data_IF_197547357273
#
_entry.id   IF_197547357273
#
_cell.length_a   1.000
_cell.length_b   1.000
_cell.length_c   1.000
_cell.angle_alpha   90.00
_cell.angle_beta   90.00
_cell.angle_gamma   90.00
#
_symmetry.space_group_name_H-M   'P 1'
#
loop_
_entity.id
_entity.type
_entity.pdbx_description
1 polymer ?
#
# COMPACT_ATOMS: atom_id res chain seq x y z
N UNK A 1 28.22 -17.78 -77.04
CA UNK A 1 27.42 -18.88 -77.13
C UNK A 1 26.31 -19.33 -75.85
N UNK A 2 24.99 -19.70 -75.64
CA UNK A 2 24.19 -20.03 -76.68
C UNK A 2 22.72 -19.17 -75.77
N UNK A 3 22.16 -18.48 -76.34
CA UNK A 3 20.63 -18.53 -76.64
C UNK A 3 19.91 -19.06 -75.99
N UNK A 4 18.83 -18.49 -75.63
CA UNK A 4 16.92 -18.92 -75.24
C UNK A 4 16.66 -17.84 -75.28
N UNK A 5 15.66 -18.04 -76.83
CA UNK A 5 13.98 -17.48 -76.66
C UNK A 5 13.12 -17.75 -75.91
N UNK A 6 12.10 -17.54 -75.57
CA UNK A 6 11.38 -16.40 -75.65
C UNK A 6 9.86 -16.23 -75.58
N UNK A 7 8.87 -15.23 -75.54
CA UNK A 7 7.78 -15.00 -75.60
C UNK A 7 7.00 -14.78 -73.47
N UNK A 8 6.85 -13.84 -72.91
CA UNK A 8 5.96 -13.03 -73.30
C UNK A 8 4.00 -13.81 -73.01
N UNK A 9 3.61 -13.16 -71.76
CA UNK A 9 2.81 -11.49 -71.50
C UNK A 9 2.72 -11.04 -70.29
N UNK A 10 2.67 -9.87 -69.96
CA UNK A 10 2.04 -9.03 -69.09
C UNK A 10 0.78 -9.72 -68.36
N UNK A 11 0.80 -9.38 -66.85
CA UNK A 11 1.29 -8.03 -65.78
C UNK A 11 -0.08 -7.49 -65.15
N UNK A 12 -0.43 -7.76 -64.02
CA UNK A 12 -1.59 -7.23 -63.63
C UNK A 12 -1.33 -6.59 -61.79
N UNK A 13 -1.15 -5.63 -61.68
CA UNK A 13 -1.54 -5.14 -60.17
C UNK A 13 -2.34 -4.03 -60.49
N UNK A 14 -3.51 -4.47 -59.05
CA UNK A 14 -3.99 -3.02 -57.94
C UNK A 14 -5.29 -2.05 -58.78
N UNK A 15 -6.02 -2.52 -57.91
CA UNK A 15 -7.07 -1.06 -57.81
C UNK A 15 -8.04 -0.62 -56.24
N UNK A 16 -7.53 0.36 -56.09
CA UNK A 16 -8.37 0.83 -54.97
C UNK A 16 -10.09 1.22 -55.68
N UNK A 17 -11.00 1.31 -54.55
CA UNK A 17 -12.35 2.42 -55.01
C UNK A 17 -13.06 2.39 -54.07
N UNK A 18 -12.96 4.08 -53.35
CA UNK A 18 -14.25 4.32 -52.45
C UNK A 18 -15.74 4.41 -53.14
N UNK A 19 -16.74 4.64 -52.36
CA UNK A 19 -18.22 5.21 -52.69
C UNK A 19 -18.29 5.78 -51.50
N UNK A 20 -19.28 6.82 -52.01
CA UNK A 20 -20.06 8.07 -51.31
C UNK A 20 -21.40 8.33 -51.31
N UNK A 21 -21.99 8.89 -50.86
CA UNK A 21 -23.67 9.48 -50.92
C UNK A 21 -24.74 9.11 -50.82
N UNK A 22 -25.54 9.59 -49.56
CA UNK A 22 -26.33 10.07 -49.19
C UNK A 22 -28.10 9.22 -49.63
N UNK A 23 -29.12 9.68 -48.24
CA UNK A 23 -30.63 10.36 -48.19
C UNK A 23 -31.72 9.90 -48.17
N UNK A 24 -31.83 9.99 -46.68
CA UNK A 24 -33.04 10.63 -46.15
C UNK A 24 -34.50 9.51 -45.51
N UNK A 25 -34.34 9.34 -44.10
CA UNK A 25 -35.96 9.24 -43.70
C UNK A 25 -37.20 8.04 -44.03
N UNK A 26 -37.36 7.02 -43.35
CA UNK A 26 -38.78 7.30 -43.27
C UNK A 26 -38.34 6.20 -41.26
N UNK A 27 -39.53 7.32 -40.50
CA UNK A 27 -40.14 6.19 -39.20
C UNK A 27 -41.02 5.07 -39.19
N UNK A 28 -41.63 4.41 -38.49
CA UNK A 28 -43.10 4.32 -37.78
C UNK A 28 -43.29 4.14 -36.62
N UNK A 29 -44.08 4.81 -35.86
CA UNK A 29 -44.14 5.08 -34.31
C UNK A 29 -44.96 4.23 -33.80
N UNK A 30 -45.29 4.17 -32.90
CA UNK A 30 -46.00 2.32 -31.81
C UNK A 30 -47.43 2.02 -31.97
N UNK A 31 -47.57 1.23 -31.26
CA UNK A 31 -49.02 0.43 -31.56
C UNK A 31 -48.66 -0.06 -30.01
N UNK A 32 -49.74 -0.17 -29.14
CA UNK A 32 -50.50 -0.87 -27.72
C UNK A 32 -50.23 -2.42 -27.87
N UNK A 33 -49.69 -2.72 -26.86
CA UNK A 33 -50.38 -4.26 -26.72
C UNK A 33 -50.15 -4.74 -25.48
N UNK A 34 -50.87 -5.06 -24.71
CA UNK A 34 -51.20 -5.21 -23.20
C UNK A 34 -50.88 -6.62 -22.63
N UNK A 35 -50.09 -6.21 -21.26
CA UNK A 35 -50.10 -7.24 -19.77
C UNK A 35 -50.26 -8.79 -20.79
N UNK A 36 -49.19 -9.66 -20.55
CA UNK A 36 -49.38 -10.95 -19.62
C UNK A 36 -47.89 -11.05 -18.79
N UNK A 37 -47.80 -10.78 -18.11
CA UNK A 37 -46.65 -11.18 -17.04
C UNK A 37 -46.90 -12.88 -16.69
N UNK A 38 -46.15 -13.33 -17.09
CA UNK A 38 -46.25 -14.78 -16.43
C UNK A 38 -45.07 -14.72 -15.72
N UNK A 39 -45.26 -14.56 -14.00
CA UNK A 39 -44.04 -15.10 -13.17
C UNK A 39 -43.70 -16.72 -13.17
N UNK A 40 -42.16 -17.28 -13.15
CA UNK A 40 -41.80 -18.29 -12.52
C UNK A 40 -41.94 -18.17 -11.33
N UNK A 41 -42.30 -19.53 -10.32
CA UNK A 41 -42.24 -19.35 -8.74
C UNK A 41 -40.44 -19.31 -8.13
N UNK A 42 -40.49 -18.49 -7.11
CA UNK A 42 -39.30 -18.03 -6.76
C UNK A 42 -40.00 -18.77 -5.23
N UNK A 43 -39.37 -19.94 -4.55
CA UNK A 43 -39.19 -20.02 -3.19
C UNK A 43 -38.74 -19.45 -2.44
N UNK A 44 -39.62 -19.23 -1.46
CA UNK A 44 -39.04 -18.21 -0.08
C UNK A 44 -38.07 -18.89 0.75
N UNK A 45 -36.96 -18.74 0.40
CA UNK A 45 -36.13 -18.64 1.72
C UNK A 45 -35.71 -17.39 2.19
N UNK A 46 -36.45 -17.46 3.49
CA UNK A 46 -36.43 -15.82 4.30
C UNK A 46 -35.45 -16.34 5.36
N UNK A 47 -34.30 -15.93 4.84
CA UNK A 47 -33.03 -15.72 5.79
C UNK A 47 -33.42 -14.30 6.34
N UNK A 48 -33.44 -14.49 8.04
CA UNK A 48 -33.49 -13.46 8.84
C UNK A 48 -32.13 -12.62 8.81
N UNK A 49 -31.67 -12.02 8.35
CA UNK A 49 -30.46 -11.05 8.51
C UNK A 49 -30.43 -10.61 9.71
N UNK A 50 -29.91 -11.11 10.72
CA UNK A 50 -29.68 -10.19 12.01
C UNK A 50 -28.76 -8.87 11.43
N UNK A 51 -28.99 -8.07 11.90
CA UNK A 51 -28.04 -6.44 11.90
C UNK A 51 -26.89 -6.92 12.48
N UNK A 52 -25.48 -6.47 11.77
CA UNK A 52 -24.50 -6.97 11.93
C UNK A 52 -24.49 -6.06 14.07
N UNK A 53 -23.84 -7.15 14.70
CA UNK A 53 -23.90 -6.77 16.09
C UNK A 53 -22.51 -5.24 16.24
N UNK A 54 -22.98 -4.24 16.91
CA UNK A 54 -22.47 -2.98 16.76
C UNK A 54 -20.64 -3.31 17.96
N UNK A 55 -20.23 -2.95 17.04
CA UNK A 55 -18.59 -3.29 17.14
C UNK A 55 -18.55 -1.99 18.48
N UNK A 56 -17.97 -2.80 19.43
CA UNK A 56 -17.26 -2.18 20.51
C UNK A 56 -16.28 -0.36 20.19
N UNK A 57 -17.15 0.11 20.97
CA UNK A 57 -15.61 1.50 20.68
C UNK A 57 -14.61 1.59 20.79
N UNK A 58 -13.63 2.59 19.89
CA UNK A 58 -11.79 2.07 20.21
C UNK A 58 -11.62 1.92 21.82
N UNK A 59 -12.36 2.73 22.94
CA UNK A 59 -12.39 2.85 24.33
C UNK A 59 -12.71 2.04 24.61
N UNK A 60 -13.53 0.66 24.29
CA UNK A 60 -13.94 -0.18 25.07
C UNK A 60 -12.85 -1.44 24.63
N UNK A 61 -12.40 -1.07 23.72
CA UNK A 61 -11.19 -2.17 22.81
C UNK A 61 -9.56 -1.94 23.69
N UNK A 62 -9.42 -0.73 24.24
CA UNK A 62 -8.05 -0.16 25.07
C UNK A 62 -8.71 -0.75 26.61
N UNK A 63 -9.95 -0.67 26.74
CA UNK A 63 -10.16 -1.67 28.19
C UNK A 63 -9.98 -2.78 28.07
N UNK A 64 -10.26 -3.69 27.66
CA UNK A 64 -10.24 -4.61 27.31
C UNK A 64 -8.08 -5.15 27.75
N UNK A 65 -7.49 -4.67 26.37
CA UNK A 65 -6.00 -4.72 26.34
C UNK A 65 -5.67 -4.57 27.64
N UNK A 66 -5.73 -3.39 28.43
CA UNK A 66 -5.17 -3.43 29.80
C UNK A 66 -5.32 -4.14 30.76
N UNK A 67 -7.07 -5.09 30.51
CA UNK A 67 -7.82 -5.99 31.95
C UNK A 67 -6.59 -6.69 31.65
N UNK A 68 -6.15 -7.34 30.33
CA UNK A 68 -5.54 -8.77 30.31
C UNK A 68 -3.91 -8.76 30.39
N UNK A 69 -3.84 -7.46 30.75
CA UNK A 69 -1.79 -7.25 30.76
C UNK A 69 -1.91 -7.46 32.25
N UNK A 70 -3.45 -6.64 33.04
CA UNK A 70 -2.96 -6.37 34.47
C UNK A 70 -3.03 -8.02 35.11
N UNK A 71 -3.85 -8.92 35.11
CA UNK A 71 -4.22 -10.23 34.91
C UNK A 71 -3.02 -11.17 35.12
N UNK A 72 -2.56 -11.17 33.88
CA UNK A 72 -0.73 -11.96 33.69
C UNK A 72 -0.01 -11.61 34.76
N UNK A 73 0.73 -10.22 34.96
CA UNK A 73 1.18 -9.82 36.04
C UNK A 73 0.84 -10.42 37.54
N UNK A 74 -0.16 -10.38 37.79
CA UNK A 74 -0.77 -10.87 39.07
C UNK A 74 -0.54 -12.56 39.54
N UNK A 75 -0.12 -13.43 38.16
CA UNK A 75 -0.18 -14.97 38.04
C UNK A 75 1.48 -15.21 39.11
N UNK A 76 2.58 -14.40 38.69
CA UNK A 76 3.45 -15.07 39.22
C UNK A 76 4.52 -14.57 40.34
N UNK A 77 3.22 -13.77 41.05
CA UNK A 77 4.25 -13.65 42.52
C UNK A 77 3.47 -14.46 43.97
N UNK A 78 3.29 -15.85 44.41
CA UNK A 78 2.71 -16.33 45.17
C UNK A 78 4.09 -16.50 46.20
N UNK A 79 3.47 -16.11 47.28
CA UNK A 79 3.58 -16.18 48.77
C UNK A 79 5.45 -15.75 49.25
N UNK A 80 5.50 -15.00 49.96
CA UNK A 80 6.07 -14.87 51.34
C UNK A 80 6.28 -13.68 51.97
N UNK A 81 5.68 -13.63 53.32
CA UNK A 81 6.20 -12.19 54.47
C UNK A 81 5.69 -11.10 54.24
N UNK A 82 5.02 -10.56 55.34
CA UNK A 82 5.26 -9.82 56.35
C UNK A 82 6.04 -8.41 56.36
N UNK A 83 4.87 -7.50 56.67
CA UNK A 83 5.49 -6.05 57.45
C UNK A 83 6.41 -5.44 57.32
N UNK A 84 6.11 -4.15 56.45
CA UNK A 84 7.24 -2.87 56.58
C UNK A 84 6.59 -1.93 55.98
N UNK A 85 5.81 -0.64 56.38
CA UNK A 85 5.72 0.57 56.14
C UNK A 85 6.40 1.34 55.35
N UNK A 86 6.61 1.53 54.22
CA UNK A 86 7.35 2.29 53.31
C UNK A 86 7.17 2.75 52.27
N UNK A 87 6.49 3.84 52.86
CA UNK A 87 6.08 5.07 51.84
C UNK A 87 6.98 4.79 50.61
N UNK A 88 7.09 4.47 49.37
CA UNK A 88 8.10 4.84 48.49
C UNK A 88 6.79 5.27 47.53
N UNK A 89 7.39 6.16 47.62
CA UNK A 89 6.68 7.61 46.79
C UNK A 89 6.84 6.91 45.21
N UNK A 90 5.84 6.50 44.76
CA UNK A 90 5.31 5.80 43.17
C UNK A 90 6.12 7.17 42.27
N UNK A 91 7.16 7.45 42.27
CA UNK A 91 7.89 8.11 41.17
C UNK A 91 6.69 7.29 39.54
N UNK A 92 5.81 8.02 39.30
CA UNK A 92 5.28 7.59 38.26
C UNK A 92 5.90 8.30 36.90
N UNK A 93 6.72 7.10 36.50
CA UNK A 93 7.57 6.62 35.13
C UNK A 93 6.92 7.73 34.28
N UNK A 94 7.29 8.17 33.62
CA UNK A 94 6.88 9.26 32.73
C UNK A 94 6.52 8.27 31.46
N UNK A 95 5.27 7.76 31.39
CA UNK A 95 4.62 6.27 30.27
C UNK A 95 5.32 7.32 29.04
N UNK A 96 5.95 6.11 28.59
CA UNK A 96 6.25 6.29 26.95
C UNK A 96 4.87 5.87 26.59
N UNK A 97 3.88 6.73 26.35
CA UNK A 97 2.51 6.32 25.64
C UNK A 97 2.13 7.64 25.25
N UNK A 98 2.77 8.02 23.91
CA UNK A 98 1.67 9.28 23.41
C UNK A 98 0.53 9.31 22.96
N UNK A 99 -0.34 9.28 23.60
CA UNK A 99 -1.96 9.01 23.50
C UNK A 99 -2.40 9.65 21.70
N UNK A 100 -2.59 8.93 21.39
CA UNK A 100 -3.35 8.84 20.16
C UNK A 100 -4.05 10.25 20.22
N UNK A 101 -4.33 11.17 19.54
CA UNK A 101 -5.60 11.75 19.54
C UNK A 101 -6.37 11.83 18.04
N UNK A 102 -7.70 12.38 18.15
CA UNK A 102 -8.25 12.73 17.00
C UNK A 102 -8.19 14.26 16.20
N UNK A 103 -8.18 14.06 14.90
CA UNK A 103 -8.28 15.30 14.07
C UNK A 103 -9.40 16.71 14.64
N UNK A 104 -9.04 17.90 14.89
CA UNK A 104 -10.13 18.68 15.26
C UNK A 104 -11.59 18.95 14.76
N UNK A 105 -11.14 18.38 12.78
CA UNK A 105 -12.25 18.54 12.49
C UNK A 105 -13.24 18.15 12.36
N UNK A 106 -13.33 16.63 13.23
CA UNK A 106 -14.43 15.43 13.05
C UNK A 106 -14.29 14.98 12.12
N UNK A 107 -13.53 14.56 10.92
CA UNK A 107 -13.01 13.41 9.78
C UNK A 107 -13.10 12.11 10.69
N UNK A 108 -12.24 11.88 11.59
CA UNK A 108 -12.01 10.76 12.81
C UNK A 108 -10.93 10.49 12.11
N UNK A 109 -10.18 11.11 11.72
CA UNK A 109 -8.36 10.63 11.50
C UNK A 109 -7.79 10.92 12.77
N UNK A 110 -7.24 9.99 13.19
CA UNK A 110 -5.87 9.93 14.68
C UNK A 110 -4.59 9.73 14.44
N UNK A 111 -3.78 10.32 15.29
CA UNK A 111 -2.59 10.62 15.29
C UNK A 111 -1.92 11.14 16.63
N UNK A 112 -0.38 12.06 16.61
CA UNK A 112 -0.23 12.39 17.78
C UNK A 112 0.06 13.75 17.53
N UNK A 113 0.08 14.39 18.30
CA UNK A 113 0.39 15.65 19.21
C UNK A 113 1.58 16.01 19.92
N UNK A 114 2.42 15.66 19.99
CA UNK A 114 3.51 15.79 21.22
C UNK A 114 4.41 14.78 20.19
N UNK A 115 4.83 15.08 18.54
CA UNK A 115 5.90 14.58 17.87
C UNK A 115 6.38 15.94 16.97
N UNK A 116 7.96 15.75 17.25
CA UNK A 116 8.50 16.77 16.44
C UNK A 116 7.60 17.57 15.29
N UNK A 117 8.24 19.22 15.11
CA UNK A 117 7.54 19.19 13.60
C UNK A 117 8.84 19.64 12.60
N UNK A 118 7.81 18.76 11.13
CA UNK A 118 8.72 18.72 10.11
C UNK A 118 9.30 20.17 9.91
N UNK A 119 10.73 20.10 9.45
CA UNK A 119 11.36 21.48 9.09
C UNK A 119 10.67 21.96 7.51
N UNK A 120 10.43 21.21 6.87
CA UNK A 120 10.07 21.79 5.54
C UNK A 120 8.85 21.93 5.46
N UNK A 121 7.40 22.11 6.70
CA UNK A 121 6.28 22.15 6.19
C UNK A 121 6.02 22.67 7.97
N UNK A 122 4.33 22.78 8.44
CA UNK A 122 3.68 23.51 9.15
C UNK A 122 3.05 22.07 10.15
N UNK A 123 3.53 21.18 9.82
CA UNK A 123 2.57 19.74 10.51
C UNK A 123 3.48 19.09 11.03
N UNK A 124 3.16 18.64 12.32
CA UNK A 124 3.68 17.70 12.98
C UNK A 124 4.16 16.15 12.17
N UNK A 125 5.33 15.15 12.45
CA UNK A 125 5.07 13.81 12.26
C UNK A 125 3.93 13.11 12.75
N UNK A 126 3.26 12.61 11.84
CA UNK A 126 2.02 11.69 11.85
C UNK A 126 0.96 13.08 12.93
N UNK A 127 0.87 13.81 12.38
CA UNK A 127 0.08 15.38 13.17
C UNK A 127 -1.90 14.63 12.48
N UNK A 128 -2.54 14.83 13.29
CA UNK A 128 -3.96 14.40 12.69
C UNK A 128 -4.78 15.44 11.82
N UNK A 129 -4.27 16.68 12.36
CA UNK A 129 -4.97 17.53 11.50
C UNK A 129 -4.53 18.01 10.48
N UNK A 130 -3.10 17.75 9.84
CA UNK A 130 -2.48 17.38 8.51
C UNK A 130 -4.35 17.46 7.42
N UNK A 131 -4.15 17.91 6.25
CA UNK A 131 -5.47 17.39 5.32
C UNK A 131 -5.00 16.38 5.36
N UNK A 132 -6.42 15.47 5.32
CA UNK A 132 -6.35 14.11 5.09
C UNK A 132 -6.58 13.82 3.19
N UNK A 133 -5.57 12.93 2.63
CA UNK A 133 -5.80 12.64 0.88
C UNK A 133 -7.26 12.43 0.88
N UNK A 134 -7.78 13.22 -0.25
CA UNK A 134 -9.02 12.71 -0.47
C UNK A 134 -9.41 11.76 -1.54
N UNK A 135 -10.74 10.73 -0.80
CA UNK A 135 -10.13 9.18 -1.66
C UNK A 135 -10.91 9.37 -3.08
N UNK A 136 -10.40 8.48 -3.60
CA UNK A 136 -10.48 8.78 -5.17
C UNK A 136 -11.01 6.76 -5.45
N UNK A 137 -11.51 6.23 -6.14
CA UNK A 137 -12.13 4.93 -6.80
C UNK A 137 -11.09 4.73 -7.86
N UNK A 138 -9.84 4.18 -7.60
CA UNK A 138 -9.02 3.98 -9.30
C UNK A 138 -10.23 2.66 -9.87
N UNK A 139 -11.50 2.54 -9.34
CA UNK A 139 -11.62 0.94 -10.36
C UNK A 139 -11.26 -0.20 -9.89
N UNK A 140 -11.39 -1.16 -10.44
CA UNK A 140 -11.15 -2.79 -10.24
C UNK A 140 -9.65 -2.99 -10.51
N UNK A 141 -9.34 -3.87 -9.44
CA UNK A 141 -7.67 -4.32 -9.79
C UNK A 141 -7.35 -5.36 -11.55
N UNK A 142 -6.63 -4.20 -12.14
CA UNK A 142 -6.00 -5.22 -13.27
C UNK A 142 -5.35 -6.47 -13.02
N UNK A 143 -5.28 -7.14 -13.84
CA UNK A 143 -4.32 -8.25 -14.01
C UNK A 143 -3.23 -8.08 -14.07
N UNK A 144 -2.02 -8.83 -13.27
CA UNK A 144 -0.72 -8.60 -12.88
C UNK A 144 -0.05 -7.56 -14.52
N UNK A 145 0.84 -6.56 -14.20
CA UNK A 145 1.16 -6.09 -15.17
C UNK A 145 2.97 -7.31 -15.66
N UNK A 146 3.08 -7.39 -17.12
CA UNK A 146 4.15 -8.46 -16.99
C UNK A 146 5.39 -7.37 -16.84
N UNK A 147 6.32 -8.17 -16.69
CA UNK A 147 7.62 -7.28 -16.20
C UNK A 147 8.21 -7.22 -17.43
N UNK A 148 9.11 -5.87 -17.45
CA UNK A 148 10.00 -5.80 -18.96
C UNK A 148 10.95 -6.48 -19.18
N UNK A 149 11.21 -7.09 -20.17
CA UNK A 149 12.19 -7.99 -20.88
C UNK A 149 13.86 -7.56 -19.93
N UNK A 150 13.43 -6.11 -19.33
CA UNK A 150 15.43 -6.01 -19.09
C UNK A 150 15.22 -5.84 -17.15
N UNK A 151 13.71 -6.21 -16.88
CA UNK A 151 13.78 -5.71 -15.24
C UNK A 151 14.29 -7.40 -14.90
N UNK A 152 15.11 -6.99 -13.57
CA UNK A 152 15.07 -8.01 -12.30
C UNK A 152 14.00 -8.21 -11.54
N UNK A 153 13.43 -9.85 -12.16
CA UNK A 153 12.15 -10.25 -11.59
C UNK A 153 12.78 -10.61 -10.13
N UNK A 154 11.68 -9.95 -9.08
CA UNK A 154 12.60 -10.66 -8.01
C UNK A 154 11.11 -11.54 -6.73
N UNK A 155 9.97 -11.56 -7.36
CA UNK A 155 9.09 -12.48 -7.55
C UNK A 155 8.13 -12.61 -8.62
N UNK A 156 7.80 -13.77 -9.44
CA UNK A 156 6.74 -13.59 -10.43
C UNK A 156 6.13 -15.20 -10.19
N UNK A 157 5.87 -15.36 -8.84
CA UNK A 157 4.87 -16.53 -8.04
C UNK A 157 5.68 -17.87 -8.35
N UNK A 158 7.25 -17.92 -8.16
CA UNK A 158 7.84 -18.95 -8.20
C UNK A 158 8.48 -18.75 -6.60
N UNK A 159 9.92 -19.26 -6.28
CA UNK A 159 10.24 -19.17 -4.73
C UNK A 159 10.65 -17.92 -4.66
N UNK A 160 11.08 -17.80 -3.33
CA UNK A 160 11.94 -16.49 -2.96
C UNK A 160 13.91 -16.66 -3.08
N UNK A 161 13.99 -17.49 -4.16
CA UNK A 161 15.47 -17.37 -4.28
C UNK A 161 16.13 -15.95 -4.50
N UNK A 162 15.49 -15.14 -5.11
CA UNK A 162 15.99 -13.57 -5.15
C UNK A 162 16.10 -12.22 -3.66
N UNK A 163 15.77 -13.40 -2.79
CA UNK A 163 15.66 -12.74 -1.36
C UNK A 163 16.35 -13.56 -0.38
N UNK A 164 16.76 -12.72 1.14
CA UNK A 164 17.86 -13.67 1.86
C UNK A 164 16.61 -14.54 2.70
N UNK A 165 17.36 -15.32 3.46
CA UNK A 165 16.71 -15.76 3.90
C UNK A 165 15.80 -15.40 5.19
N UNK A 166 14.70 -15.81 5.39
CA UNK A 166 13.91 -15.12 6.25
C UNK A 166 12.61 -16.40 7.07
N UNK A 167 11.59 -15.95 7.76
CA UNK A 167 10.35 -16.29 7.94
C UNK A 167 8.93 -16.58 6.91
N UNK A 168 9.16 -15.58 6.02
CA UNK A 168 8.12 -15.21 4.72
C UNK A 168 7.72 -16.57 4.08
N UNK A 169 7.11 -17.16 3.46
CA UNK A 169 6.42 -18.07 2.66
C UNK A 169 5.98 -18.16 1.59
N UNK A 170 5.84 -19.05 0.70
CA UNK A 170 4.62 -18.85 -0.60
C UNK A 170 4.00 -19.96 -0.55
N UNK A 171 2.80 -18.92 -0.37
CA UNK A 171 1.36 -19.76 -0.92
C UNK A 171 0.73 -19.14 -1.90
N UNK A 172 0.00 -20.49 -3.16
CA UNK A 172 -0.36 -20.16 -3.90
C UNK A 172 -0.20 -19.00 -5.09
N UNK A 173 1.42 -19.08 -5.22
CA UNK A 173 2.27 -18.25 -5.80
C UNK A 173 2.10 -16.53 -5.56
N UNK A 174 2.05 -16.68 -4.02
CA UNK A 174 2.04 -15.05 -3.86
C UNK A 174 2.93 -15.07 -2.30
N UNK A 175 3.61 -14.35 -2.07
CA UNK A 175 4.93 -14.39 -0.95
C UNK A 175 3.15 -13.55 0.20
N UNK A 176 3.28 -14.58 1.36
CA UNK A 176 2.88 -14.33 2.16
C UNK A 176 3.46 -13.76 3.79
N UNK A 177 3.21 -12.51 4.18
CA UNK A 177 4.36 -11.58 5.17
C UNK A 177 4.27 -12.64 6.23
N UNK A 178 5.82 -12.23 6.49
CA UNK A 178 6.14 -13.12 8.23
C UNK A 178 6.49 -12.17 9.08
N UNK A 179 7.26 -12.54 10.34
CA UNK A 179 7.59 -11.46 10.83
C UNK A 179 9.49 -10.95 10.34
N UNK A 180 9.32 -9.67 10.85
CA UNK A 180 10.88 -9.07 9.90
C UNK A 180 10.78 -9.09 8.33
N UNK A 181 11.84 -8.62 8.04
CA UNK A 181 11.92 -7.96 6.67
C UNK A 181 12.20 -9.19 5.93
N UNK A 182 11.57 -8.77 4.20
CA UNK A 182 12.21 -9.64 3.56
C UNK A 182 12.82 -8.49 2.38
N UNK A 183 14.31 -8.80 2.71
CA UNK A 183 15.46 -8.08 2.10
C UNK A 183 15.92 -9.03 0.75
N UNK A 184 15.93 -7.74 -0.24
CA UNK A 184 16.31 -8.44 -1.78
C UNK A 184 18.12 -9.17 -1.60
N UNK A 185 18.56 -10.08 -2.06
CA UNK A 185 20.17 -10.16 -2.48
C UNK A 185 20.56 -9.17 -3.64
N UNK A 186 19.95 -8.74 -4.58
CA UNK A 186 20.77 -7.57 -5.43
C UNK A 186 20.53 -6.22 -4.52
N UNK A 187 21.08 -5.39 -4.90
CA UNK A 187 21.09 -3.79 -4.80
C UNK A 187 20.78 -2.61 -5.64
N UNK A 188 19.66 -1.80 -5.39
CA UNK A 188 19.96 -0.92 -6.35
C UNK A 188 19.80 0.58 -6.14
N UNK A 189 20.34 1.38 -7.35
CA UNK A 189 20.10 2.70 -6.97
C UNK A 189 19.21 3.75 -7.61
N UNK A 190 19.49 4.31 -8.90
CA UNK A 190 18.11 5.06 -9.51
C UNK A 190 17.36 3.47 -10.26
N UNK A 191 16.03 3.49 -9.71
CA UNK A 191 15.41 2.26 -10.86
C UNK A 191 13.72 2.71 -10.75
N UNK A 192 13.17 1.91 -11.46
CA UNK A 192 11.85 1.37 -11.85
C UNK A 192 11.59 0.54 -11.03
N UNK A 193 10.78 0.29 -9.96
CA UNK A 193 9.88 -1.07 -9.36
C UNK A 193 8.68 -1.07 -9.28
N UNK A 194 8.21 -2.76 -9.47
CA UNK A 194 6.78 -2.58 -9.67
C UNK A 194 6.69 -3.44 -8.60
N UNK A 195 5.73 -3.52 -7.57
CA UNK A 195 4.49 -4.58 -7.02
C UNK A 195 3.50 -4.54 -6.98
N UNK A 196 2.47 -5.70 -6.07
CA UNK A 196 1.33 -5.55 -6.68
C UNK A 196 1.28 -6.49 -4.68
N UNK A 197 0.27 -5.94 -3.72
CA UNK A 197 0.36 -5.79 -2.59
C UNK A 197 -1.37 -6.52 -2.22
N UNK A 198 -1.44 -7.29 -1.03
CA UNK A 198 -3.15 -7.53 -0.89
C UNK A 198 -3.21 -7.58 0.63
N UNK A 199 -3.78 -6.85 1.22
CA UNK A 199 -4.30 -6.59 2.98
C UNK A 199 -5.25 -7.51 2.51
N UNK A 200 -5.18 -8.50 3.65
CA UNK A 200 -6.18 -9.33 3.93
C UNK A 200 -7.42 -8.81 4.18
N UNK A 201 -9.06 -9.24 3.70
CA UNK A 201 -10.07 -8.81 4.03
C UNK A 201 -11.28 -9.04 5.83
N UNK A 202 -10.41 -9.98 6.26
CA UNK A 202 -11.09 -10.24 7.79
C UNK A 202 -9.35 -10.20 8.40
N UNK A 203 -8.43 -9.35 8.43
CA UNK A 203 -7.68 -9.43 9.32
C UNK A 203 -8.36 -9.46 11.51
N UNK A 204 -8.29 -10.05 11.79
CA UNK A 204 -8.10 -9.85 13.57
C UNK A 204 -7.24 -9.77 14.49
N UNK A 205 -6.27 -8.12 14.00
CA UNK A 205 -5.55 -8.06 15.05
C UNK A 205 -5.70 -6.74 15.50
N UNK A 206 -4.78 -6.14 16.02
CA UNK A 206 -4.70 -4.83 16.92
C UNK A 206 -4.52 -3.75 15.43
N UNK A 207 -5.18 -2.32 15.59
CA UNK A 207 -5.38 -1.38 14.58
C UNK A 207 -4.36 -1.08 14.12
N UNK A 208 -3.14 -0.94 14.45
CA UNK A 208 -1.37 -0.63 14.10
C UNK A 208 -0.71 -1.36 13.01
N UNK A 209 -1.43 -3.11 13.06
CA UNK A 209 -0.97 -3.99 11.98
C UNK A 209 -2.02 -3.88 11.50
N UNK A 210 -2.95 -3.40 10.98
CA UNK A 210 -4.20 -3.61 9.93
C UNK A 210 -3.77 -3.19 8.45
N UNK A 211 -3.38 -4.56 7.58
CA UNK A 211 -2.48 -4.22 6.33
C UNK A 211 -1.05 -3.81 6.49
N UNK A 212 -0.85 -3.34 7.74
CA UNK A 212 0.64 -2.41 7.86
C UNK A 212 2.02 -3.52 7.71
N UNK A 213 2.61 -3.08 6.66
CA UNK A 213 3.76 -3.74 6.26
C UNK A 213 4.42 -2.19 5.57
N UNK A 214 5.24 -2.14 4.81
CA UNK A 214 6.62 -1.70 3.86
C UNK A 214 7.21 -1.75 3.12
N UNK A 215 7.41 -0.82 2.04
CA UNK A 215 8.45 -1.17 0.80
C UNK A 215 8.78 -0.12 1.05
N UNK A 216 10.73 -0.87 1.63
CA UNK A 216 11.68 0.59 2.10
C UNK A 216 12.77 0.48 0.97
N UNK A 217 12.50 1.66 -0.03
CA UNK A 217 13.48 1.62 -1.05
C UNK A 217 15.08 1.66 -0.39
N UNK A 218 16.17 0.80 -0.89
CA UNK A 218 17.35 1.15 -0.68
C UNK A 218 17.48 0.64 0.67
N UNK A 219 16.27 0.02 1.30
CA UNK A 219 16.30 -0.34 3.26
C UNK A 219 16.41 1.00 3.83
N UNK A 220 15.73 2.09 3.58
CA UNK A 220 16.28 3.36 4.53
C UNK A 220 14.29 4.34 4.29
N UNK A 221 14.20 4.16 2.60
CA UNK A 221 12.82 5.30 2.61
C UNK A 221 11.67 3.99 2.60
N UNK A 222 10.84 4.36 3.55
CA UNK A 222 9.27 3.33 3.34
C UNK A 222 8.36 4.10 2.51
N UNK A 223 8.21 3.66 1.49
CA UNK A 223 6.60 3.63 1.21
C UNK A 223 5.68 2.80 1.85
N UNK A 224 5.06 3.65 2.17
CA UNK A 224 3.67 2.49 3.48
C UNK A 224 3.16 1.86 2.95
N UNK A 225 2.40 0.73 3.29
CA UNK A 225 1.30 -0.30 2.94
C UNK A 225 0.47 -0.07 4.30
N UNK A 226 -0.41 -0.05 3.88
CA UNK A 226 -1.33 -0.09 5.57
C UNK A 226 -3.30 -0.02 4.66
N UNK A 227 -4.27 -0.29 5.68
CA UNK A 227 -5.58 -0.66 5.28
C UNK A 227 -6.36 0.85 5.42
N UNK A 228 -5.75 1.59 4.37
CA UNK A 228 -5.83 3.19 4.28
C UNK A 228 -7.61 3.42 3.21
N UNK A 229 -8.07 1.79 2.91
CA UNK A 229 -9.91 1.91 2.92
C UNK A 229 -10.28 2.09 3.70
N UNK A 230 -10.13 1.66 5.39
CA UNK A 230 -11.10 2.03 6.49
C UNK A 230 -10.10 2.77 7.60
N UNK A 231 -8.63 2.70 8.05
CA UNK A 231 -8.26 2.97 9.28
C UNK A 231 -7.70 4.63 8.39
N UNK A 232 -8.31 5.31 9.43
CA UNK A 232 -8.30 6.80 9.69
C UNK A 232 -7.12 7.46 10.13
N UNK A 233 -5.73 6.55 9.79
CA UNK A 233 -4.82 6.82 10.14
C UNK A 233 -4.01 8.49 9.90
N UNK A 234 -3.33 9.28 10.76
CA UNK A 234 -1.96 10.34 10.18
C UNK A 234 -2.10 10.05 8.76
N UNK A 235 -2.18 11.31 8.05
CA UNK A 235 -1.99 11.19 6.79
C UNK A 235 -0.98 10.56 6.04
N UNK A 236 0.27 11.07 6.79
CA UNK A 236 1.49 10.56 6.24
C UNK A 236 2.17 9.53 6.54
N UNK A 237 1.54 8.52 7.29
CA UNK A 237 1.57 6.83 7.44
C UNK A 237 0.53 6.21 6.64
N UNK A 238 -0.73 6.92 5.65
CA UNK A 238 -1.55 6.02 5.10
C UNK A 238 -0.59 5.54 4.14
N UNK A 239 -1.10 4.05 3.44
CA UNK A 239 -0.79 3.58 2.16
C UNK A 239 -0.16 4.74 1.42
N UNK A 240 1.24 4.58 0.78
CA UNK A 240 1.63 5.16 -0.51
C UNK A 240 2.36 6.69 0.15
N UNK A 241 2.66 6.50 1.53
CA UNK A 241 3.34 7.95 2.13
C UNK A 241 4.49 7.51 1.94
N UNK A 242 5.11 8.53 1.76
CA UNK A 242 6.59 8.41 2.38
C UNK A 242 6.86 8.70 3.53
N UNK A 243 6.88 7.37 4.69
CA UNK A 243 6.33 7.68 5.63
C UNK A 243 7.14 8.42 6.90
N UNK A 244 5.92 9.27 7.55
CA UNK A 244 6.09 10.42 8.45
C UNK A 244 6.90 11.30 8.08
N UNK A 245 6.64 11.68 6.45
CA UNK A 245 7.30 12.35 5.38
C UNK A 245 5.80 13.71 4.73
N UNK A 246 5.71 12.74 3.79
CA UNK A 246 4.73 13.16 2.48
C UNK A 246 3.42 12.54 2.65
N UNK A 247 2.69 12.47 2.78
CA UNK A 247 0.66 11.88 2.22
C UNK A 247 0.97 11.83 1.13
N UNK A 248 0.37 10.71 0.22
CA UNK A 248 -0.40 10.43 -1.07
C UNK A 248 -0.70 12.12 -1.41
N UNK A 249 -1.05 12.85 -2.75
CA UNK A 249 -1.79 13.79 -3.42
C UNK A 249 -3.74 12.91 -3.44
N UNK A 250 -4.04 11.74 -3.26
CA UNK A 250 -5.07 11.15 -3.11
C UNK A 250 -4.23 10.01 -2.35
N UNK A 251 -5.96 9.46 -1.81
CA UNK A 251 -6.14 8.61 -1.80
C UNK A 251 -7.08 7.35 -2.79
N UNK A 252 -6.34 6.20 -3.15
CA UNK A 252 -6.66 5.15 -4.32
C UNK A 252 -6.62 3.65 -3.59
N UNK A 253 -6.37 3.58 -2.49
CA UNK A 253 -6.77 2.15 -1.43
C UNK A 253 -8.01 1.88 -2.04
N UNK A 254 -7.91 0.45 -2.34
CA UNK A 254 -8.96 -0.23 -2.05
C UNK A 254 -9.40 -1.28 -1.16
N UNK A 255 -10.62 -1.64 -0.99
CA UNK A 255 -10.76 -2.95 0.28
C UNK A 255 -9.69 -3.72 0.45
N UNK A 256 -9.40 -4.28 1.89
CA UNK A 256 -8.89 -5.88 1.90
C UNK A 256 -9.87 -6.60 1.32
N UNK A 257 -8.65 -7.69 0.86
CA UNK A 257 -9.26 -8.35 -0.07
C UNK A 257 -9.14 -8.05 -1.55
N UNK A 258 -8.48 -7.28 -2.22
CA UNK A 258 -8.50 -6.50 -3.23
C UNK A 258 -6.66 -6.15 -3.62
N UNK A 259 -6.63 -6.82 -4.79
CA UNK A 259 -4.85 -6.34 -5.06
C UNK A 259 -4.99 -5.20 -5.15
N UNK A 260 -3.61 -4.30 -4.83
CA UNK A 260 -3.09 -3.02 -5.20
C UNK A 260 -1.74 -3.14 -6.06
N UNK A 261 -1.88 -1.55 -6.68
CA UNK A 261 -0.54 -1.88 -7.62
C UNK A 261 0.49 -0.77 -6.85
N UNK A 262 1.75 -0.61 -6.77
CA UNK A 262 2.37 0.46 -6.75
C UNK A 262 3.59 0.30 -7.76
N UNK A 263 3.63 1.16 -8.61
CA UNK A 263 4.49 1.41 -9.21
C UNK A 263 5.40 2.92 -9.42
N UNK A 264 6.94 2.64 -8.74
CA UNK A 264 7.19 3.22 -8.34
C UNK A 264 8.53 3.85 -8.87
N UNK A 265 8.89 4.88 -9.22
CA UNK A 265 10.30 5.60 -9.80
C UNK A 265 11.08 6.28 -8.91
N UNK A 266 12.52 5.85 -9.05
CA UNK A 266 13.05 6.18 -7.35
C UNK A 266 14.18 6.60 -8.26
N UNK A 267 14.82 7.83 -7.90
CA UNK A 267 16.08 8.19 -7.88
C UNK A 267 16.76 8.39 -6.34
N UNK A 268 18.11 7.46 -6.30
CA UNK A 268 18.65 7.53 -5.19
C UNK A 268 19.21 8.99 -4.81
N UNK A 269 19.65 9.06 -3.43
CA UNK A 269 20.26 10.56 -3.11
C UNK A 269 21.91 10.56 -3.50
N UNK A 270 22.44 11.60 -3.96
CA UNK A 270 23.49 11.50 -4.41
C UNK A 270 24.66 12.84 -3.21
N UNK A 271 25.58 11.90 -3.24
CA UNK A 271 26.94 12.63 -2.12
C UNK A 271 27.86 12.88 -2.42
N UNK A 272 28.74 13.58 -1.60
CA UNK A 272 29.95 13.91 -2.11
C UNK A 272 30.96 13.98 -0.49
N UNK A 273 31.89 13.25 -0.59
CA UNK A 273 32.75 13.53 0.33
C UNK A 273 31.85 13.45 1.88
N UNK A 274 30.78 12.66 1.82
CA UNK A 274 29.50 12.78 3.08
C UNK A 274 28.28 13.59 2.58
N UNK A 275 29.05 14.37 2.24
CA UNK A 275 27.78 15.66 2.23
C UNK A 275 26.70 15.54 0.91
N UNK A 276 25.26 15.66 1.48
CA UNK A 276 24.16 15.03 0.50
C UNK A 276 24.67 16.37 -0.70
N UNK A 277 24.49 15.97 -1.89
CA UNK A 277 24.07 16.44 -2.77
C UNK A 277 23.24 17.07 -3.50
N UNK A 278 22.36 15.79 -3.40
CA UNK A 278 21.09 15.73 -4.07
C UNK A 278 19.99 14.63 -2.54
N UNK A 279 18.80 15.10 -2.42
CA UNK A 279 17.65 13.58 -1.71
C UNK A 279 17.33 12.61 -3.26
N UNK A 280 17.12 11.65 -2.18
CA UNK A 280 16.18 10.74 -3.01
C UNK A 280 14.72 11.39 -3.56
N UNK A 281 14.40 10.52 -4.26
CA UNK A 281 13.22 11.27 -5.17
C UNK A 281 12.77 9.95 -5.48
N UNK A 282 11.06 10.65 -5.77
CA UNK A 282 10.06 9.54 -5.69
C UNK A 282 9.20 10.11 -6.74
N UNK A 283 8.61 9.57 -7.84
CA UNK A 283 7.33 9.91 -8.64
C UNK A 283 6.72 8.27 -8.53
N UNK A 284 5.20 7.81 -8.14
CA UNK A 284 4.66 7.00 -7.98
C UNK A 284 3.25 6.89 -8.38
N UNK A 285 2.66 5.99 -8.68
CA UNK A 285 1.53 5.55 -8.58
C UNK A 285 0.97 4.60 -7.83
N UNK A 286 -0.29 4.80 -7.79
CA UNK A 286 -1.03 3.64 -6.82
C UNK A 286 -2.35 3.48 -7.56
N UNK A 287 -2.58 2.37 -8.11
CA UNK A 287 -3.35 1.49 -8.78
C UNK A 287 -3.43 2.72 -10.12
N UNK A 288 -2.44 3.09 -10.66
CA UNK A 288 -2.52 3.26 -11.79
C UNK A 288 -2.26 5.20 -11.97
N UNK A 289 -2.92 5.37 -10.56
CA UNK A 289 -3.08 7.07 -10.33
C UNK A 289 -2.05 7.76 -9.52
N UNK A 290 -1.34 8.54 -10.28
CA UNK A 290 -0.36 9.83 -9.70
C UNK A 290 -0.40 10.03 -8.58
N UNK A 291 0.16 9.81 -7.02
CA UNK A 291 0.42 9.89 -5.97
C UNK A 291 1.32 10.80 -5.36
N UNK A 292 2.60 10.94 -5.78
CA UNK A 292 3.93 11.35 -6.05
C UNK A 292 4.47 11.21 -7.14
N UNK A 293 4.81 13.15 -7.22
CA UNK A 293 5.43 13.49 -8.13
C UNK A 293 6.65 14.08 -8.09
N UNK A 294 7.73 13.45 -8.56
CA UNK A 294 9.06 14.19 -8.46
C UNK A 294 9.02 14.69 -6.76
N UNK A 295 8.37 13.72 -5.68
CA UNK A 295 8.75 14.41 -4.40
C UNK A 295 10.15 13.92 -4.00
N UNK A 296 10.64 14.70 -2.86
CA UNK A 296 11.76 14.60 -2.32
C UNK A 296 11.42 13.77 -0.82
N UNK A 297 12.24 12.87 -0.51
CA UNK A 297 12.61 12.21 0.46
C UNK A 297 14.13 12.92 1.19
N UNK A 298 13.22 13.33 2.73
CA UNK A 298 14.17 13.72 3.77
C UNK A 298 15.21 13.51 4.68
N UNK A 299 15.25 11.93 4.18
CA UNK A 299 16.15 11.35 5.08
C UNK A 299 15.58 9.80 5.63
N UNK A 300 16.13 9.12 5.97
CA UNK A 300 15.59 7.96 6.73
C UNK A 300 14.54 8.06 7.31
N UNK A 301 13.14 6.77 6.87
CA UNK A 301 12.00 6.65 7.21
C UNK A 301 11.95 6.55 9.07
N UNK A 302 11.12 6.64 9.86
CA UNK A 302 11.29 6.61 11.18
C UNK A 302 9.88 6.81 11.86
N UNK A 303 9.43 6.08 12.84
CA UNK A 303 8.18 6.25 13.86
C UNK A 303 8.82 7.79 14.76
N UNK A 304 7.58 8.70 14.28
CA UNK A 304 7.64 10.01 15.24
C UNK A 304 8.96 10.95 15.68
N UNK A 305 10.08 10.39 14.70
CA UNK A 305 10.92 11.15 14.12
C UNK A 305 11.18 12.53 13.13
N UNK A 306 12.23 13.38 13.67
CA UNK A 306 12.49 14.00 11.85
C UNK A 306 13.65 13.08 11.40
N UNK A 307 12.99 13.05 10.16
CA UNK A 307 14.30 12.01 9.18
C UNK A 307 15.36 13.04 9.13
N UNK A 308 16.95 12.00 8.82
CA UNK A 308 17.75 12.76 8.54
C UNK A 308 18.27 11.65 7.99
N UNK A 309 19.47 12.22 6.68
CA UNK A 309 20.22 11.10 5.81
C UNK A 309 21.75 10.90 6.62
N UNK A 310 21.39 9.40 7.62
CA UNK A 310 22.48 9.29 8.44
C UNK A 310 23.61 8.54 7.95
N UNK A 311 23.10 7.95 6.32
CA UNK A 311 24.56 6.96 5.57
C UNK A 311 24.54 7.71 4.24
N UNK A 312 25.92 7.91 3.92
CA UNK A 312 26.09 8.39 2.76
C UNK A 312 26.03 7.59 1.53
N UNK A 313 24.97 6.79 1.28
CA UNK A 313 24.80 5.52 0.25
C UNK A 313 24.27 5.96 -0.67
N UNK A 314 24.54 5.40 -2.21
CA UNK A 314 23.03 5.60 -2.96
C UNK A 314 23.06 4.31 -3.65
N UNK A 315 23.19 3.32 -3.04
CA UNK A 315 22.74 2.13 -3.51
C UNK A 315 22.15 0.99 -2.38
N UNK A 316 20.67 0.70 -2.12
CA UNK A 316 20.73 -0.25 -1.46
C UNK A 316 19.62 -1.91 -1.50
N UNK A 317 19.45 -2.46 -1.07
CA UNK A 317 18.45 -3.42 -1.30
C UNK A 317 16.84 -2.79 -1.01
N UNK A 318 16.25 -3.61 -2.15
CA UNK A 318 14.51 -3.40 -1.94
C UNK A 318 14.30 -4.28 -0.67
N UNK A 319 13.31 -3.55 0.27
CA UNK A 319 12.71 -4.42 1.22
C UNK A 319 11.22 -4.25 1.68
N UNK A 320 10.90 -5.29 2.06
CA UNK A 320 9.74 -5.30 2.38
C UNK A 320 9.43 -5.46 3.88
N UNK A 321 9.08 -4.53 4.41
CA UNK A 321 8.88 -4.83 5.99
C UNK A 321 7.53 -5.41 6.56
N UNK A 322 7.77 -6.51 7.03
CA UNK A 322 6.64 -7.04 8.25
C UNK A 322 5.89 -6.55 9.22
N UNK A 323 4.47 -6.33 9.49
CA UNK A 323 4.31 -5.70 10.60
C UNK A 323 3.29 -6.20 11.25
N UNK A 324 3.04 -7.62 11.56
CA UNK A 324 2.13 -8.40 11.93
C UNK A 324 0.86 -8.85 11.31
N UNK A 325 0.99 -7.99 9.98
CA UNK A 325 -0.10 -8.90 9.38
C UNK A 325 0.47 -9.50 8.46
N UNK A 326 -0.33 -10.57 7.85
CA UNK A 326 0.07 -11.43 6.40
C UNK A 326 -0.33 -10.81 5.17
N UNK A 327 -0.13 -10.05 4.81
CA UNK A 327 0.25 -9.06 3.25
C UNK A 327 0.27 -9.94 2.66
N UNK A 328 -0.37 -10.28 1.57
CA UNK A 328 0.14 -10.85 0.84
C UNK A 328 0.87 -9.88 -0.66
N UNK A 329 2.17 -10.94 -1.44
CA UNK A 329 2.73 -9.67 -2.21
C UNK A 329 2.36 -10.92 -4.25
N UNK A 330 2.78 -10.26 -4.57
CA UNK A 330 3.16 -10.95 -6.29
C UNK A 330 3.58 -9.80 -7.19
N UNK A 331 3.60 -10.38 -8.39
CA UNK A 331 4.78 -9.40 -9.36
C UNK A 331 5.06 -8.70 -9.09
N UNK A 332 6.58 -8.97 -8.28
CA UNK A 332 7.80 -8.07 -8.35
C UNK A 332 9.11 -8.14 -9.13
N UNK A 333 9.25 -7.17 -9.64
CA UNK A 333 10.54 -7.04 -10.72
C UNK A 333 11.04 -5.38 -9.96
N UNK A 334 11.85 -4.89 -10.34
CA UNK A 334 12.90 -3.63 -10.18
C UNK A 334 14.12 -3.60 -11.76
N UNK A 335 13.53 -2.51 -12.46
CA UNK A 335 14.57 -2.10 -13.35
C UNK A 335 15.49 -1.25 -12.83
N UNK A 336 16.52 -0.86 -12.89
CA UNK A 336 17.52 -0.43 -13.03
C UNK A 336 17.67 0.60 -14.09
N UNK A 337 17.76 2.15 -13.68
CA UNK A 337 17.45 3.10 -14.65
C UNK A 337 19.12 3.93 -15.07
#
# INVERSE_FOLDING_TARGET
MSQFMGLSTRGARACQTEISSSTKFFLPRPGLATLAVFLPCLDRFSVSARPPRAQPTLAAQHKKAYHSAVNTVQLFFGRAFSTGYLLAGLATAPGWGAELVFARDGSGVYGYKDTPKLPWCEWRVHDPDRPAPRRVDPGPAQPPAPAPGDAVVLFAGGDLSAWRTNQWRVENREIVAGPGNLVSQAVFGDCQIHLEWLAPAGFDGPWYDRGNNGVLLMGLYEIQIFDSYYEKIYPDGQAAAIYGQTPPRVNVTRPPGQWQSYDIIFLAPRFEGGRLLAPARVTMFHNGVLVHLDEPIHGETGHRIVPAYKQAVSTGPLVLAGHGCPVRFRNIWVRPL
#
